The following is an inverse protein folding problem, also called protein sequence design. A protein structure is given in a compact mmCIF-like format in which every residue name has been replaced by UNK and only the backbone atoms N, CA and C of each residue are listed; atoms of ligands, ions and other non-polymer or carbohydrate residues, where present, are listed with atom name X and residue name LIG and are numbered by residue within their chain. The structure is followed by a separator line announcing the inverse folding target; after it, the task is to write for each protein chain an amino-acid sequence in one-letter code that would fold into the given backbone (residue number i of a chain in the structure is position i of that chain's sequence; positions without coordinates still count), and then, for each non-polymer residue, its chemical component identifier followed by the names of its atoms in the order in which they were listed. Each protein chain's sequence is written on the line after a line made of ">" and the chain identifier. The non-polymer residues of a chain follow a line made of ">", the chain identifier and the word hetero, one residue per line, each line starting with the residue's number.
data_IF_142665789517
#
_entry.id   IF_142665789517
#
_cell.length_a   1.000
_cell.length_b   1.000
_cell.length_c   1.000
_cell.angle_alpha   90.00
_cell.angle_beta   90.00
_cell.angle_gamma   90.00
#
_symmetry.space_group_name_H-M   'P 1'
#
loop_
_entity.id
_entity.type
_entity.pdbx_description
1 polymer ?
#
# COMPACT_ATOMS: atom_id res chain seq x y z
N UNK A 1 4.59 -19.93 6.88
CA UNK A 1 4.81 -18.89 5.68
C UNK A 1 3.63 -18.40 5.31
N UNK A 2 3.21 -17.63 4.94
CA UNK A 2 1.91 -16.76 4.52
C UNK A 2 1.88 -17.03 2.98
N UNK A 3 1.68 -17.66 2.43
CA UNK A 3 1.30 -18.34 1.53
C UNK A 3 0.54 -17.23 0.21
N UNK A 4 1.06 -16.31 -0.58
CA UNK A 4 0.03 -14.83 -0.93
C UNK A 4 -0.36 -15.54 -2.08
N UNK A 5 -1.24 -15.73 -2.75
CA UNK A 5 -1.60 -16.23 -3.40
C UNK A 5 -1.22 -15.51 -4.80
N UNK A 6 -0.36 -15.71 -6.14
CA UNK A 6 0.03 -14.42 -6.54
C UNK A 6 -1.20 -14.39 -7.79
N UNK A 7 -2.33 -14.77 -7.84
CA UNK A 7 -3.64 -13.98 -8.96
C UNK A 7 -4.09 -13.09 -7.74
N UNK A 8 -4.24 -12.96 -6.52
CA UNK A 8 -4.61 -12.31 -5.65
C UNK A 8 -3.93 -10.81 -5.52
N UNK A 9 -2.33 -11.14 -5.85
CA UNK A 9 -1.11 -10.22 -5.27
C UNK A 9 -1.39 -9.76 -7.08
N UNK A 10 -1.62 -10.19 -8.32
CA UNK A 10 -1.65 -9.68 -9.36
C UNK A 10 -2.24 -8.40 -9.61
N UNK A 11 -3.96 -8.99 -8.76
CA UNK A 11 -5.25 -8.39 -8.91
C UNK A 11 -4.96 -6.89 -8.11
N UNK A 12 -4.60 -7.05 -7.07
CA UNK A 12 -4.28 -6.21 -6.32
C UNK A 12 -3.43 -5.36 -6.41
N UNK A 13 -2.03 -6.00 -7.34
CA UNK A 13 -1.06 -4.88 -7.73
C UNK A 13 -1.64 -3.81 -9.32
N UNK A 14 -2.57 -4.02 -10.03
CA UNK A 14 -2.98 -3.83 -11.23
C UNK A 14 -4.57 -2.97 -10.43
N UNK A 15 -4.95 -3.44 -9.48
CA UNK A 15 -6.02 -2.35 -9.06
C UNK A 15 -5.29 -1.07 -8.12
N UNK A 16 -4.28 -1.53 -7.21
CA UNK A 16 -4.02 -0.41 -6.57
C UNK A 16 -2.86 -0.25 -6.68
N UNK A 17 -2.20 -0.67 -7.13
CA UNK A 17 -0.86 -0.15 -8.22
C UNK A 17 -0.50 0.44 -8.71
N UNK A 18 -1.36 1.76 -8.99
CA UNK A 18 -1.46 2.50 -10.33
C UNK A 18 -1.97 3.83 -9.79
N UNK A 19 -1.08 5.08 -9.99
CA UNK A 19 -1.58 6.49 -9.80
C UNK A 19 -3.03 6.51 -9.03
N UNK A 20 -4.07 6.45 -10.30
CA UNK A 20 -4.97 6.56 -10.67
C UNK A 20 -5.80 6.10 -9.44
N UNK A 21 -5.80 4.92 -9.15
CA UNK A 21 -6.14 4.16 -8.36
C UNK A 21 -5.87 4.77 -6.73
N UNK A 22 -5.11 5.86 -6.29
CA UNK A 22 -4.59 5.77 -5.05
C UNK A 22 -5.94 6.50 -4.15
N UNK A 23 -7.13 6.75 -4.69
CA UNK A 23 -7.98 7.31 -3.61
C UNK A 23 -8.59 5.93 -3.53
N UNK A 24 -8.94 5.09 -4.23
CA UNK A 24 -9.62 3.36 -3.73
C UNK A 24 -8.85 2.72 -2.75
N UNK A 25 -7.02 2.88 -2.65
CA UNK A 25 -6.17 1.89 -1.89
C UNK A 25 -6.37 2.87 -0.38
N UNK A 26 -6.55 3.85 -0.71
CA UNK A 26 -7.30 5.15 0.54
C UNK A 26 -8.30 4.41 1.15
N UNK A 27 -9.51 4.21 0.44
CA UNK A 27 -10.29 3.63 1.16
C UNK A 27 -10.82 2.43 1.46
N UNK A 28 -9.82 1.37 0.71
CA UNK A 28 -9.66 -0.15 0.92
C UNK A 28 -8.64 0.45 2.87
N UNK A 29 -8.16 1.10 2.77
CA UNK A 29 -6.94 0.91 4.13
C UNK A 29 -8.14 1.46 5.06
N UNK A 30 -8.16 2.45 4.97
CA UNK A 30 -9.83 3.56 5.84
C UNK A 30 -10.29 2.26 6.04
N UNK A 31 -11.28 1.91 5.75
CA UNK A 31 -12.30 0.36 6.05
C UNK A 31 -11.74 -0.67 6.83
N UNK A 32 -10.56 -1.12 6.89
CA UNK A 32 -9.74 -1.47 7.86
C UNK A 32 -9.45 -1.24 9.00
N UNK A 33 -8.18 -0.60 9.22
CA UNK A 33 -7.95 0.43 10.56
C UNK A 33 -8.99 1.17 11.01
N UNK A 34 -8.74 1.46 11.93
CA UNK A 34 -9.41 2.32 13.25
C UNK A 34 -9.28 3.73 12.80
N UNK A 35 -10.24 4.28 13.67
CA UNK A 35 -10.92 6.07 13.37
C UNK A 35 -9.22 6.78 13.46
N UNK A 36 -8.31 6.24 14.43
CA UNK A 36 -7.39 6.75 14.42
C UNK A 36 -5.63 6.33 13.43
N UNK A 37 -6.03 5.85 12.94
CA UNK A 37 -5.45 5.07 11.83
C UNK A 37 -5.59 5.59 10.12
N UNK A 38 -6.76 6.12 10.22
CA UNK A 38 -7.01 6.65 9.09
C UNK A 38 -6.11 7.19 7.89
N UNK A 39 -6.18 7.13 6.97
CA UNK A 39 -5.18 7.44 5.82
C UNK A 39 -5.63 8.78 5.29
N UNK A 40 -5.00 9.84 5.40
CA UNK A 40 -5.24 10.83 4.32
C UNK A 40 -4.99 11.06 2.70
N UNK A 41 -3.17 10.18 2.84
CA UNK A 41 -2.23 10.39 1.82
C UNK A 41 -1.36 9.25 1.50
N UNK A 42 -1.20 8.81 0.54
CA UNK A 42 -0.33 7.75 -0.56
C UNK A 42 0.34 7.95 -1.53
N UNK A 43 1.50 7.66 -1.26
CA UNK A 43 2.56 7.57 -2.60
C UNK A 43 3.17 6.29 -2.42
N UNK A 44 2.78 5.57 -3.85
CA UNK A 44 3.36 4.56 -4.50
C UNK A 44 4.98 4.76 -4.82
N UNK A 45 5.50 4.21 -3.79
CA UNK A 45 7.21 4.16 -4.47
C UNK A 45 7.23 3.48 -5.38
N UNK A 46 7.06 2.37 -6.47
CA UNK A 46 7.24 1.59 -7.50
C UNK A 46 6.19 0.75 -7.78
N UNK A 47 5.15 2.05 -8.30
CA UNK A 47 3.80 1.98 -9.31
C UNK A 47 3.97 0.84 -9.95
N UNK A 48 3.09 -0.13 -10.37
CA UNK A 48 2.41 -1.29 -11.26
C UNK A 48 2.64 -0.53 -12.37
N UNK A 49 4.00 -0.95 -13.23
CA UNK A 49 4.31 -1.01 -14.83
C UNK A 49 4.01 -2.09 -15.19
N UNK A 50 2.76 -2.19 -16.05
CA UNK A 50 2.71 -4.06 -16.79
C UNK A 50 3.90 -4.13 -17.62
N UNK A 51 4.40 -3.38 -18.30
CA UNK A 51 5.89 -3.22 -18.90
C UNK A 51 6.58 -4.30 -18.38
N UNK A 52 7.40 -3.97 -17.00
CA UNK A 52 8.19 -4.11 -16.19
C UNK A 52 8.18 -5.14 -15.18
N UNK A 53 6.37 -6.03 -15.27
CA UNK A 53 5.82 -6.84 -14.32
C UNK A 53 6.26 -8.14 -15.21
N UNK A 54 6.21 -8.14 -16.22
CA UNK A 54 7.15 -9.57 -17.30
C UNK A 54 7.94 -10.12 -16.76
N UNK A 55 9.04 -8.95 -16.59
CA UNK A 55 10.36 -9.20 -16.19
C UNK A 55 11.08 -9.63 -14.86
N UNK A 56 9.98 -8.70 -13.97
CA UNK A 56 10.32 -9.11 -12.78
C UNK A 56 9.03 -9.86 -12.00
N UNK A 57 8.89 -11.18 -11.89
CA UNK A 57 7.19 -11.80 -11.70
C UNK A 57 7.07 -11.81 -9.84
N UNK A 58 8.26 -10.88 -9.55
CA UNK A 58 7.63 -10.83 -7.73
C UNK A 58 7.97 -9.61 -6.92
N UNK A 59 8.05 -8.46 -8.22
CA UNK A 59 8.21 -7.29 -7.20
C UNK A 59 7.06 -6.79 -6.20
N UNK A 60 7.94 -6.68 -5.13
CA UNK A 60 6.99 -6.06 -3.51
C UNK A 60 6.03 -4.84 -4.10
N UNK A 61 4.92 -4.22 -3.86
CA UNK A 61 4.16 -3.02 -4.18
C UNK A 61 4.64 -2.33 -2.74
N UNK A 62 5.71 -0.93 -3.02
CA UNK A 62 5.95 -0.11 -2.02
C UNK A 62 5.21 0.83 -1.97
N UNK A 63 4.13 0.67 -0.65
CA UNK A 63 3.53 2.13 -0.14
C UNK A 63 3.87 2.95 0.81
N UNK A 64 3.78 4.42 0.73
CA UNK A 64 4.27 5.35 1.57
C UNK A 64 2.46 5.42 2.46
N UNK A 65 2.47 5.41 3.21
CA UNK A 65 1.04 6.16 3.61
C UNK A 65 1.13 7.56 4.95
N UNK A 66 0.41 8.28 4.58
CA UNK A 66 0.36 9.16 5.87
C UNK A 66 -1.04 9.13 6.26
N UNK A 67 -1.14 8.86 8.09
CA UNK A 67 -2.17 9.20 8.85
C UNK A 67 -2.95 10.80 9.44
N UNK A 68 -3.89 10.25 9.45
CA UNK A 68 -4.68 11.44 10.14
C UNK A 68 -4.12 11.82 11.64
N UNK A 69 -3.83 11.00 12.45
CA UNK A 69 -3.04 11.32 13.46
C UNK A 69 -1.30 11.43 13.24
N UNK A 70 -0.94 13.26 13.21
CA UNK A 70 0.32 12.79 13.36
C UNK A 70 1.35 12.47 14.44
N UNK A 71 0.40 11.01 15.09
CA UNK A 71 1.42 10.77 16.40
C UNK A 71 3.04 10.09 16.26
N UNK A 72 4.00 10.77 15.92
CA UNK A 72 5.06 10.21 15.96
C UNK A 72 5.47 9.69 17.68
N UNK A 73 5.03 8.61 17.83
CA UNK A 73 5.87 7.98 19.22
C UNK A 73 7.34 7.64 19.06
N UNK A 74 8.14 8.71 19.62
CA UNK A 74 9.61 8.12 19.85
C UNK A 74 9.33 7.92 21.23
N UNK A 75 9.03 6.84 21.73
CA UNK A 75 10.00 6.10 22.48
C UNK A 75 11.45 6.35 22.77
N UNK A 76 12.04 7.00 23.72
CA UNK A 76 13.58 6.77 23.95
C UNK A 76 13.45 6.58 25.06
N UNK A 77 13.87 4.70 25.49
CA UNK A 77 13.94 4.09 26.36
C UNK A 77 15.37 4.54 27.06
N UNK A 78 15.42 5.25 28.77
CA UNK A 78 16.44 5.17 29.25
C UNK A 78 17.53 3.90 29.33
#
# INVERSE_FOLDING_TARGET
>A
MSKVNPRVDLAFKKIFGVEENKDLLISLINSIVSEKDQIVEVTLLNPYNPKHFKANKLSILDIKAKSKSSKRYKSKSK
#
